data_IF_881749951278
#
_entry.id   IF_881749951278
#
_cell.length_a   1.000
_cell.length_b   1.000
_cell.length_c   1.000
_cell.angle_alpha   90.00
_cell.angle_beta   90.00
_cell.angle_gamma   90.00
#
_symmetry.space_group_name_H-M   'P 1'
#
loop_
_entity.id
_entity.type
_entity.pdbx_description
1 polymer ?
#
# COMPACT_ATOMS: atom_id res chain seq x y z
N UNK A 1 19.84 -3.04 23.31
CA UNK A 1 19.89 -1.30 22.95
C UNK A 1 18.36 -0.82 22.75
N UNK A 2 16.87 -1.51 22.24
CA UNK A 2 15.98 -0.76 22.16
C UNK A 2 15.31 -0.35 23.15
N UNK A 3 16.08 -0.57 24.59
CA UNK A 3 15.55 0.21 26.04
C UNK A 3 15.98 1.70 26.07
N UNK A 4 17.31 1.98 25.80
CA UNK A 4 18.28 2.87 25.92
C UNK A 4 18.33 3.90 24.98
N UNK A 5 17.51 3.60 23.67
CA UNK A 5 17.38 4.89 22.68
C UNK A 5 16.15 5.50 22.88
N UNK A 6 14.80 4.85 24.00
CA UNK A 6 13.85 5.41 24.67
C UNK A 6 14.19 6.02 25.52
N UNK A 7 14.86 6.20 26.69
CA UNK A 7 15.39 7.16 27.77
C UNK A 7 15.55 8.12 27.03
N UNK A 8 17.02 8.33 26.11
CA UNK A 8 17.17 9.32 25.24
C UNK A 8 16.23 10.02 24.92
N UNK A 9 15.75 9.58 24.35
CA UNK A 9 14.97 11.05 23.63
C UNK A 9 13.68 11.62 24.44
N UNK A 10 13.62 11.01 24.84
CA UNK A 10 12.57 11.70 26.43
C UNK A 10 13.73 12.88 27.18
N UNK A 11 14.95 12.39 27.49
CA UNK A 11 15.67 13.90 28.16
C UNK A 11 15.92 14.79 26.96
N UNK A 12 16.52 14.61 25.64
CA UNK A 12 16.39 15.44 24.97
C UNK A 12 15.27 16.80 24.69
N UNK A 13 14.10 15.77 24.17
CA UNK A 13 12.74 16.60 24.67
C UNK A 13 12.78 17.23 25.64
N UNK A 14 12.62 17.18 26.97
CA UNK A 14 12.80 17.59 27.92
C UNK A 14 13.26 18.74 28.53
N UNK A 15 14.96 18.32 28.04
CA UNK A 15 15.79 19.70 28.31
C UNK A 15 15.59 20.99 27.11
N UNK A 16 15.51 20.10 25.98
CA UNK A 16 14.78 21.74 24.67
C UNK A 16 13.69 22.53 25.72
N UNK A 17 12.96 22.38 25.81
CA UNK A 17 11.57 23.18 26.09
C UNK A 17 11.89 23.49 27.32
N UNK A 18 12.90 23.37 28.48
CA UNK A 18 13.02 24.26 29.52
C UNK A 18 14.31 25.33 28.96
N UNK A 19 14.93 24.99 28.29
CA UNK A 19 16.35 26.02 27.18
C UNK A 19 15.22 27.12 26.43
N UNK A 20 14.25 26.27 25.47
CA UNK A 20 13.33 27.65 25.47
C UNK A 20 12.78 28.23 25.35
N UNK A 21 12.13 27.91 26.76
CA UNK A 21 11.08 29.02 28.17
C UNK A 21 12.40 29.93 28.78
N UNK A 22 13.47 29.63 29.10
CA UNK A 22 14.31 30.61 29.55
C UNK A 22 15.48 31.73 28.48
N UNK A 23 15.16 31.03 27.41
CA UNK A 23 15.41 31.96 25.88
C UNK A 23 14.26 33.23 25.54
N UNK A 24 12.97 32.71 25.52
CA UNK A 24 11.60 32.99 25.31
C UNK A 24 11.80 34.41 26.29
N UNK A 25 12.17 34.12 27.92
CA UNK A 25 11.34 35.08 28.67
C UNK A 25 12.47 36.25 28.87
N UNK A 26 14.05 36.02 27.72
CA UNK A 26 15.12 36.47 28.60
C UNK A 26 15.11 37.41 27.01
N UNK A 27 14.55 37.03 26.02
CA UNK A 27 14.24 37.71 24.23
C UNK A 27 13.92 39.28 24.63
N UNK A 28 14.14 39.76 23.85
CA UNK A 28 14.04 40.93 23.17
C UNK A 28 12.19 41.01 22.86
N UNK A 29 11.68 42.35 22.62
CA UNK A 29 10.00 42.03 22.72
C UNK A 29 10.26 41.76 20.64
N UNK A 30 11.01 42.56 19.99
CA UNK A 30 10.97 42.51 18.69
C UNK A 30 11.87 41.09 17.77
N UNK A 31 12.32 40.57 18.68
CA UNK A 31 12.49 38.70 18.19
C UNK A 31 11.79 37.57 18.42
N UNK A 32 10.11 37.93 19.50
CA UNK A 32 9.28 37.53 19.90
C UNK A 32 8.60 36.86 19.14
N UNK A 33 8.49 37.55 17.69
CA UNK A 33 7.56 36.78 16.39
C UNK A 33 8.61 35.82 16.17
N UNK A 34 9.89 35.66 15.78
CA UNK A 34 10.55 34.42 15.28
C UNK A 34 10.31 33.33 16.23
N UNK A 35 10.24 33.38 17.58
CA UNK A 35 10.09 32.08 18.67
C UNK A 35 8.81 31.32 18.00
N UNK A 36 7.73 32.42 17.87
CA UNK A 36 6.46 31.98 17.38
C UNK A 36 6.11 31.51 16.39
N UNK A 37 6.95 31.79 15.26
CA UNK A 37 7.34 30.98 14.01
C UNK A 37 7.50 29.43 13.96
N UNK A 38 9.03 29.53 14.91
CA UNK A 38 9.51 27.94 15.19
C UNK A 38 8.93 27.11 15.70
N UNK A 39 7.75 27.43 17.34
CA UNK A 39 6.98 27.02 17.62
C UNK A 39 5.64 26.38 16.34
N UNK A 40 5.26 27.29 15.52
CA UNK A 40 4.52 26.67 14.23
C UNK A 40 5.16 25.49 13.12
N UNK A 41 6.41 26.19 13.27
CA UNK A 41 6.84 25.09 12.54
C UNK A 41 7.21 23.56 12.34
N UNK A 42 7.55 23.91 14.33
CA UNK A 42 7.55 22.56 15.38
C UNK A 42 6.40 22.09 15.44
N UNK A 43 5.02 22.41 15.52
CA UNK A 43 4.02 21.89 15.47
C UNK A 43 3.28 21.28 14.25
N UNK A 44 3.84 21.98 13.35
CA UNK A 44 4.00 21.41 11.90
C UNK A 44 4.57 20.19 11.32
N UNK A 45 5.53 19.92 11.89
CA UNK A 45 6.74 19.13 11.64
C UNK A 45 5.95 17.89 12.83
N UNK A 46 5.82 17.71 13.93
CA UNK A 46 5.38 16.87 14.38
C UNK A 46 3.98 16.14 14.13
N UNK A 47 3.21 17.48 13.72
CA UNK A 47 1.56 16.81 12.69
C UNK A 47 2.05 16.10 11.95
N UNK A 48 3.42 16.32 10.70
CA UNK A 48 3.49 15.31 8.91
C UNK A 48 4.37 14.31 9.76
N UNK A 49 5.08 14.06 10.88
CA UNK A 49 5.40 12.89 11.78
C UNK A 49 4.33 12.12 12.10
N UNK A 50 3.52 12.58 13.17
CA UNK A 50 2.00 11.78 13.22
C UNK A 50 1.28 11.62 12.45
N UNK A 51 1.46 12.00 10.88
CA UNK A 51 0.32 11.88 9.71
C UNK A 51 1.02 10.69 8.88
N UNK A 52 2.09 10.49 9.22
CA UNK A 52 3.20 9.22 8.73
C UNK A 52 2.58 7.23 9.04
N UNK A 53 2.08 7.90 10.68
CA UNK A 53 1.94 6.64 10.81
C UNK A 53 0.85 6.09 11.59
N UNK A 54 -0.68 6.79 10.48
CA UNK A 54 -1.84 5.96 10.36
C UNK A 54 -1.15 4.64 9.52
N UNK A 55 -0.44 3.56 10.16
CA UNK A 55 -1.25 2.16 9.85
C UNK A 55 -2.91 2.15 9.45
N UNK A 56 -3.55 2.45 8.60
CA UNK A 56 -4.51 1.75 8.09
C UNK A 56 -5.03 0.86 8.74
N UNK A 57 -5.60 0.74 10.14
CA UNK A 57 -5.90 -1.11 10.15
C UNK A 57 -6.69 -1.08 9.08
N UNK A 58 -6.40 -2.25 8.74
CA UNK A 58 -7.71 -3.09 7.85
C UNK A 58 -8.81 -3.68 8.91
N UNK A 59 -10.19 -2.86 8.11
CA UNK A 59 -11.46 -2.46 8.80
C UNK A 59 -11.92 -4.14 8.67
N UNK A 60 -11.43 -4.91 9.40
CA UNK A 60 -11.50 -6.72 9.56
C UNK A 60 -12.96 -6.21 9.93
N UNK A 61 -14.15 -6.48 8.70
CA UNK A 61 -15.36 -6.86 8.29
C UNK A 61 -15.74 -7.85 9.32
N UNK A 62 -15.88 -7.45 10.61
CA UNK A 62 -16.08 -9.11 11.66
C UNK A 62 -17.62 -8.61 11.84
N UNK A 63 -18.22 -9.05 11.22
CA UNK A 63 -19.69 -9.66 11.40
C UNK A 63 -20.07 -10.23 13.00
N UNK A 64 -20.29 -9.28 13.52
CA UNK A 64 -20.61 -10.12 15.14
C UNK A 64 -22.28 -9.71 14.87
N UNK A 65 -23.34 -10.85 14.39
CA UNK A 65 -24.20 -10.91 14.79
C UNK A 65 -24.80 -12.13 15.54
N UNK A 66 -24.30 -12.25 16.94
CA UNK A 66 -24.71 -13.72 17.65
C UNK A 66 -26.43 -14.13 17.50
N UNK A 67 -26.80 -14.84 17.09
CA UNK A 67 -27.77 -15.67 17.76
C UNK A 67 -27.40 -17.43 17.33
N UNK A 68 -27.85 -17.41 18.34
CA UNK A 68 -28.00 -18.78 18.74
C UNK A 68 -28.19 -20.11 17.77
N UNK A 69 -27.51 -21.27 17.57
CA UNK A 69 -28.09 -21.93 16.84
C UNK A 69 -29.35 -23.05 17.09
N UNK A 70 -29.81 -23.46 16.33
CA UNK A 70 -30.50 -25.40 16.78
C UNK A 70 -30.15 -25.73 15.01
N UNK A 71 -29.15 -26.51 14.70
CA UNK A 71 -28.67 -27.62 13.73
C UNK A 71 -29.58 -27.59 12.82
N UNK A 72 -29.70 -27.32 11.04
CA UNK A 72 -29.99 -28.11 10.51
C UNK A 72 -29.22 -27.38 9.00
N UNK A 73 -28.58 -28.60 8.73
CA UNK A 73 -27.55 -28.79 7.71
C UNK A 73 -27.93 -28.38 6.46
N UNK A 74 -27.59 -26.77 5.74
CA UNK A 74 -27.50 -26.07 4.96
C UNK A 74 -26.25 -25.85 4.66
N UNK A 75 -26.06 -26.82 3.61
CA UNK A 75 -24.80 -26.27 2.72
C UNK A 75 -25.42 -25.14 2.24
N UNK A 76 -24.43 -24.03 2.54
CA UNK A 76 -24.69 -22.67 1.60
C UNK A 76 -23.46 -23.20 0.58
N UNK A 77 -23.73 -23.65 -0.68
CA UNK A 77 -23.20 -23.34 -1.48
C UNK A 77 -22.95 -21.36 -2.06
N UNK A 78 -22.33 -21.03 -1.73
CA UNK A 78 -22.33 -19.47 -2.06
C UNK A 78 -21.87 -19.41 -3.41
N UNK A 79 -22.56 -19.48 -4.58
CA UNK A 79 -23.13 -19.06 -5.58
C UNK A 79 -22.80 -17.83 -5.78
N UNK A 80 -21.64 -16.79 -5.30
CA UNK A 80 -21.62 -15.14 -5.88
C UNK A 80 -21.35 -15.29 -7.41
N UNK A 81 -22.69 -14.83 -7.34
CA UNK A 81 -23.27 -14.43 -8.96
C UNK A 81 -24.18 -12.90 -8.81
N UNK A 82 -23.74 -11.62 -8.85
CA UNK A 82 -24.00 -10.71 -8.88
C UNK A 82 -22.85 -9.69 -9.54
N UNK A 83 -23.25 -9.67 -11.18
CA UNK A 83 -22.65 -8.91 -11.82
C UNK A 83 -23.85 -7.70 -11.53
N UNK A 84 -24.34 -7.47 -10.79
CA UNK A 84 -25.44 -6.73 -11.00
C UNK A 84 -25.31 -6.08 -9.74
N UNK A 85 -25.01 -4.63 -9.47
CA UNK A 85 -24.69 -4.08 -7.94
C UNK A 85 -26.44 -3.79 -7.08
N UNK A 86 -26.07 -3.81 -6.57
CA UNK A 86 -27.86 -3.29 -5.01
C UNK A 86 -28.30 -2.49 -5.89
N UNK A 87 -29.30 -1.90 -5.75
CA UNK A 87 -30.41 -0.84 -6.28
C UNK A 87 -30.49 0.21 -5.53
N UNK A 88 -29.79 0.48 -4.42
CA UNK A 88 -29.70 1.39 -3.15
C UNK A 88 -28.36 1.96 -3.83
N UNK A 89 -27.25 1.09 -4.63
CA UNK A 89 -26.33 1.50 -4.60
C UNK A 89 -26.00 2.64 -5.94
N UNK A 90 -26.79 1.79 -6.65
CA UNK A 90 -27.19 2.44 -8.11
C UNK A 90 -28.15 3.57 -7.91
N UNK A 91 -28.84 3.79 -7.25
CA UNK A 91 -29.79 5.18 -6.84
C UNK A 91 -28.89 6.01 -6.57
N UNK A 92 -27.91 5.85 -5.44
CA UNK A 92 -26.75 6.72 -4.80
C UNK A 92 -26.16 7.56 -5.47
N UNK A 93 -25.36 6.17 -6.34
CA UNK A 93 -24.68 6.85 -7.37
C UNK A 93 -24.86 7.52 -8.62
N UNK A 94 -26.18 7.59 -8.69
CA UNK A 94 -26.96 8.36 -9.61
C UNK A 94 -27.35 9.96 -9.43
N UNK A 95 -27.45 10.05 -7.91
CA UNK A 95 -27.12 11.23 -7.07
C UNK A 95 -26.27 12.29 -6.63
N UNK A 96 -24.86 11.16 -6.87
CA UNK A 96 -23.62 11.86 -6.69
C UNK A 96 -22.85 11.45 -7.19
N UNK A 97 -22.40 10.56 -8.18
CA UNK A 97 -20.89 10.39 -9.13
C UNK A 97 -21.54 11.56 -10.73
N UNK A 98 -20.22 11.93 -10.94
CA UNK A 98 -20.38 13.09 -11.58
C UNK A 98 -19.29 12.31 -12.92
N UNK A 99 -19.69 13.24 -14.29
CA UNK A 99 -18.99 12.87 -15.79
C UNK A 99 -17.67 13.51 -15.40
N UNK A 100 -17.26 14.40 -14.43
CA UNK A 100 -16.10 14.34 -14.04
C UNK A 100 -15.18 13.82 -13.08
N UNK A 101 -16.14 13.33 -11.99
CA UNK A 101 -15.28 12.13 -11.15
C UNK A 101 -15.07 11.07 -11.98
N UNK A 102 -15.97 10.62 -13.52
CA UNK A 102 -15.60 9.35 -14.03
C UNK A 102 -14.51 9.87 -15.07
N UNK A 103 -14.58 10.82 -15.52
CA UNK A 103 -12.93 11.55 -16.30
C UNK A 103 -11.89 11.29 -15.54
N UNK A 104 -11.73 11.77 -13.99
CA UNK A 104 -10.63 12.03 -12.77
C UNK A 104 -10.33 10.21 -12.60
N UNK A 105 -11.33 9.14 -12.58
CA UNK A 105 -11.11 7.82 -12.32
C UNK A 105 -10.42 7.07 -13.32
N UNK A 106 -10.94 7.53 -14.58
CA UNK A 106 -10.17 7.36 -15.69
C UNK A 106 -8.70 7.66 -16.02
N UNK A 107 -8.47 9.10 -15.56
CA UNK A 107 -6.71 9.54 -15.19
C UNK A 107 -5.78 8.47 -14.41
N UNK A 108 -7.14 8.35 -12.94
CA UNK A 108 -6.26 7.54 -12.20
C UNK A 108 -5.94 6.03 -12.51
N UNK A 109 -7.10 5.57 -13.35
CA UNK A 109 -6.76 4.75 -13.97
C UNK A 109 -5.37 4.10 -14.80
N UNK A 110 -5.53 5.33 -15.93
CA UNK A 110 -4.28 5.33 -16.77
C UNK A 110 -2.57 5.59 -15.77
N UNK A 111 -2.78 6.08 -14.81
CA UNK A 111 -1.62 6.26 -14.01
C UNK A 111 -1.14 4.98 -12.78
N UNK A 112 -2.33 4.06 -12.84
CA UNK A 112 -2.51 2.76 -12.13
C UNK A 112 -1.88 1.76 -13.29
N UNK A 113 -2.41 1.91 -14.63
CA UNK A 113 -1.65 0.92 -15.40
C UNK A 113 -0.60 1.25 -16.03
N UNK A 114 0.11 2.23 -16.38
CA UNK A 114 1.39 2.62 -16.31
C UNK A 114 2.32 2.02 -14.97
N UNK A 115 1.73 2.15 -13.44
CA UNK A 115 2.62 1.76 -12.63
C UNK A 115 2.99 0.61 -12.72
N UNK A 116 1.84 -0.34 -13.21
CA UNK A 116 2.20 -2.05 -12.65
C UNK A 116 2.37 -2.51 -13.61
N UNK A 117 2.67 -1.85 -15.32
CA UNK A 117 3.71 -2.08 -15.86
C UNK A 117 5.35 -2.02 -15.62
N UNK A 118 5.75 -0.69 -15.30
CA UNK A 118 7.34 -0.10 -15.04
C UNK A 118 7.32 -0.36 -13.75
N UNK A 119 6.83 -0.70 -12.31
CA UNK A 119 7.63 -1.12 -11.66
C UNK A 119 8.37 -2.41 -11.12
N UNK A 120 9.06 -2.38 -10.09
CA UNK A 120 10.32 -3.31 -9.38
C UNK A 120 9.49 -3.07 -8.16
N UNK A 121 9.12 -2.47 -7.70
CA UNK A 121 8.77 -2.28 -5.77
C UNK A 121 6.70 -2.89 -5.90
N UNK A 122 7.20 -4.35 -5.08
CA UNK A 122 5.83 -5.27 -4.68
C UNK A 122 4.98 -4.02 -4.50
N UNK A 123 4.97 -3.46 -3.53
CA UNK A 123 4.17 -2.95 -2.36
C UNK A 123 3.13 -1.63 -3.60
N UNK A 124 4.17 -0.72 -4.63
CA UNK A 124 3.53 0.23 -5.57
C UNK A 124 2.81 -0.96 -6.28
N UNK A 125 2.87 -2.03 -6.94
CA UNK A 125 2.55 -2.86 -7.79
C UNK A 125 1.66 -3.60 -7.43
N UNK A 126 1.26 -3.73 -6.16
CA UNK A 126 -0.24 -4.64 -5.61
C UNK A 126 -1.22 -3.36 -5.22
N UNK A 127 -0.59 -2.48 -4.52
CA UNK A 127 -1.45 -1.29 -4.27
C UNK A 127 -1.93 -0.31 -5.50
N UNK A 128 -1.47 -0.51 -6.51
CA UNK A 128 -2.45 0.21 -8.14
C UNK A 128 -2.38 -0.72 -8.47
N UNK A 129 -2.31 -2.23 -8.48
CA UNK A 129 -3.32 -2.98 -8.74
C UNK A 129 -4.79 -3.35 -8.66
N UNK A 130 -4.76 -2.91 -7.42
CA UNK A 130 -6.11 -2.91 -6.00
C UNK A 130 -7.17 -1.87 -6.46
N UNK A 131 -5.98 -0.60 -6.46
CA UNK A 131 -6.31 0.64 -6.53
C UNK A 131 -7.31 0.57 -8.45
N UNK A 132 -6.49 0.11 -9.04
CA UNK A 132 -6.77 0.18 -10.42
C UNK A 132 -8.38 -0.61 -10.60
N UNK A 133 -8.38 -1.84 -10.18
CA UNK A 133 -9.63 -2.72 -10.16
C UNK A 133 -10.28 -2.17 -9.51
N UNK A 134 -10.55 -1.09 -8.49
CA UNK A 134 -11.19 -0.97 -7.72
C UNK A 134 -12.43 0.26 -8.49
N UNK A 135 -11.21 1.11 -9.18
CA UNK A 135 -11.61 2.31 -10.23
C UNK A 135 -12.50 1.74 -11.62
N UNK A 136 -12.08 0.84 -12.20
CA UNK A 136 -12.35 -0.15 -13.08
C UNK A 136 -14.29 -0.63 -12.88
N UNK A 137 -14.13 -1.29 -11.48
CA UNK A 137 -15.26 -1.41 -10.96
C UNK A 137 -16.36 -0.55 -10.84
N UNK A 138 -16.08 1.03 -10.32
CA UNK A 138 -16.72 2.26 -9.87
C UNK A 138 -17.34 2.58 -11.41
N UNK A 139 -16.51 2.67 -12.78
CA UNK A 139 -16.76 2.71 -13.42
C UNK A 139 -18.17 2.33 -14.07
N UNK A 140 -17.75 0.92 -14.19
CA UNK A 140 -18.70 -0.21 -14.57
C UNK A 140 -19.98 -0.13 -13.68
N UNK A 141 -19.97 0.42 -12.18
CA UNK A 141 -21.25 0.72 -11.21
C UNK A 141 -22.00 1.88 -11.89
N UNK A 142 -20.94 2.82 -12.72
CA UNK A 142 -21.71 4.69 -13.16
C UNK A 142 -22.65 4.18 -14.65
N UNK A 143 -21.80 3.20 -15.06
CA UNK A 143 -22.29 3.35 -16.30
C UNK A 143 -24.14 2.32 -16.39
N UNK A 144 -23.49 1.09 -15.33
CA UNK A 144 -24.72 0.28 -14.65
C UNK A 144 -25.64 0.87 -14.08
N UNK A 145 -25.50 2.28 -13.58
CA UNK A 145 -26.16 3.45 -12.82
C UNK A 145 -27.19 4.47 -14.07
N UNK A 146 -26.79 4.00 -15.41
CA UNK A 146 -26.76 5.07 -16.36
C UNK A 146 -26.71 6.12 -16.42
N UNK A 147 -25.47 6.94 -16.11
CA UNK A 147 -25.35 8.17 -16.03
C UNK A 147 -24.64 8.38 -17.47
N UNK A 148 -25.08 9.51 -17.64
CA UNK A 148 -24.94 10.14 -19.22
C UNK A 148 -23.61 10.01 -19.36
N UNK A 149 -23.62 9.24 -20.61
CA UNK A 149 -21.57 9.54 -20.85
C UNK A 149 -20.80 9.06 -20.57
N UNK A 150 -20.85 8.05 -19.67
CA UNK A 150 -19.86 6.88 -19.36
C UNK A 150 -20.66 5.71 -20.14
N UNK A 151 -19.77 4.79 -21.14
CA UNK A 151 -19.81 3.81 -21.54
C UNK A 151 -18.89 2.85 -21.83
N UNK A 152 -19.09 1.41 -22.03
CA UNK A 152 -17.71 0.76 -22.91
C UNK A 152 -17.11 0.07 -21.12
N UNK A 153 -17.54 0.17 -20.15
CA UNK A 153 -16.57 0.06 -19.10
C UNK A 153 -16.53 -1.51 -18.64
N UNK A 154 -17.39 -2.05 -19.44
CA UNK A 154 -16.65 -3.89 -18.98
C UNK A 154 -15.72 -4.43 -19.89
N UNK A 155 -15.27 -3.64 -20.79
CA UNK A 155 -13.63 -3.73 -21.29
C UNK A 155 -12.78 -3.34 -20.55
N UNK A 156 -12.83 -2.16 -19.89
CA UNK A 156 -11.85 -1.71 -18.97
C UNK A 156 -11.84 -2.17 -17.63
N UNK A 157 -12.78 -3.12 -16.93
CA UNK A 157 -12.85 -3.99 -16.17
C UNK A 157 -11.78 -4.98 -16.73
N UNK A 158 -12.34 -5.58 -17.37
CA UNK A 158 -11.31 -6.86 -17.89
C UNK A 158 -9.99 -6.52 -18.16
N UNK A 159 -9.63 -5.31 -19.14
CA UNK A 159 -8.53 -5.32 -19.41
C UNK A 159 -7.74 -5.11 -17.88
N UNK A 160 -7.82 -4.31 -17.10
CA UNK A 160 -7.57 -4.01 -15.39
C UNK A 160 -7.41 -5.53 -14.70
N UNK A 161 -8.02 -6.07 -14.97
CA UNK A 161 -7.78 -7.58 -13.92
C UNK A 161 -6.74 -7.93 -14.90
N UNK A 162 -7.00 -8.20 -15.85
CA UNK A 162 -5.68 -9.18 -16.34
C UNK A 162 -4.94 -8.74 -16.57
N UNK A 163 -4.40 -7.27 -16.76
CA UNK A 163 -3.19 -6.64 -17.09
C UNK A 163 -2.52 -6.74 -15.60
N UNK A 164 -3.46 -6.85 -14.02
CA UNK A 164 -3.10 -7.05 -12.94
C UNK A 164 -2.50 -8.40 -12.60
N UNK A 165 -2.91 -9.25 -13.32
CA UNK A 165 -2.78 -10.59 -13.29
C UNK A 165 -1.19 -10.96 -14.31
N UNK A 166 -1.48 -10.93 -15.28
CA UNK A 166 -0.82 -11.17 -16.44
C UNK A 166 0.76 -10.15 -16.15
N UNK A 167 0.82 -9.47 -15.25
CA UNK A 167 2.02 -8.68 -14.88
C UNK A 167 3.10 -8.95 -13.22
N UNK A 168 2.12 -10.01 -12.69
CA UNK A 168 3.07 -10.56 -11.95
C UNK A 168 4.52 -10.57 -12.34
N UNK A 169 4.42 -12.22 -13.14
CA UNK A 169 5.58 -12.73 -13.22
C UNK A 169 6.45 -11.61 -13.75
N UNK A 170 6.11 -10.62 -14.76
CA UNK A 170 7.37 -9.52 -15.13
C UNK A 170 7.81 -8.73 -13.76
N UNK A 171 6.94 -8.38 -12.88
CA UNK A 171 6.90 -7.99 -11.61
C UNK A 171 8.69 -8.83 -10.71
N UNK A 172 8.15 -10.13 -10.65
CA UNK A 172 9.16 -10.87 -10.01
C UNK A 172 10.24 -11.20 -10.71
N UNK A 173 10.66 -11.22 -12.01
CA UNK A 173 11.49 -10.94 -12.82
C UNK A 173 12.48 -9.87 -12.95
N UNK A 174 11.82 -8.80 -13.03
CA UNK A 174 12.46 -7.39 -13.19
C UNK A 174 13.20 -7.00 -11.36
N UNK A 175 12.08 -7.29 -10.48
CA UNK A 175 12.77 -7.26 -8.97
C UNK A 175 13.53 -8.11 -8.74
N UNK A 176 13.78 -9.05 -8.92
CA UNK A 176 15.06 -10.39 -8.58
C UNK A 176 16.16 -9.31 -9.54
N UNK A 177 16.26 -9.13 -10.60
CA UNK A 177 16.79 -9.07 -11.64
C UNK A 177 17.89 -7.56 -11.03
N UNK A 178 16.82 -6.31 -10.73
CA UNK A 178 17.38 -5.27 -10.04
C UNK A 178 17.83 -5.75 -8.68
N UNK A 179 17.64 -6.71 -8.02
CA UNK A 179 18.12 -6.90 -6.54
C UNK A 179 19.53 -7.67 -6.76
N UNK A 180 19.53 -9.06 -7.35
CA UNK A 180 20.91 -9.66 -8.12
C UNK A 180 21.92 -8.90 -8.76
N UNK A 181 21.87 -7.50 -9.34
CA UNK A 181 22.46 -6.53 -9.58
C UNK A 181 23.19 -5.72 -8.56
N UNK A 182 22.42 -5.19 -7.93
CA UNK A 182 23.01 -4.63 -6.45
C UNK A 182 23.21 -5.39 -5.41
N UNK A 183 23.06 -6.80 -5.46
CA UNK A 183 23.98 -7.48 -4.57
C UNK A 183 25.23 -7.75 -5.30
N UNK A 184 25.32 -8.06 -6.37
CA UNK A 184 26.71 -8.79 -7.15
C UNK A 184 27.30 -7.19 -6.74
N UNK A 185 27.02 -6.01 -6.97
CA UNK A 185 27.86 -4.54 -6.91
C UNK A 185 28.69 -4.62 -5.50
N UNK A 186 28.33 -4.91 -4.98
CA UNK A 186 28.52 -5.05 -3.30
C UNK A 186 29.75 -5.94 -2.68
N UNK A 187 30.81 -5.33 -2.18
CA UNK A 187 32.14 -6.03 -1.44
C UNK A 187 31.73 -6.53 -0.65
N UNK A 188 31.04 -6.14 0.46
CA UNK A 188 31.23 -6.92 1.98
C UNK A 188 30.21 -8.22 1.80
N UNK A 189 29.99 -9.23 2.53
CA UNK A 189 29.54 -10.81 2.33
C UNK A 189 28.39 -10.25 3.20
N UNK A 190 28.60 -9.49 4.72
CA UNK A 190 27.38 -8.69 5.40
C UNK A 190 26.40 -7.83 4.52
N UNK A 191 27.11 -7.06 3.61
CA UNK A 191 26.19 -6.36 2.73
C UNK A 191 25.48 -7.18 1.87
N UNK A 192 25.82 -8.20 1.09
CA UNK A 192 24.87 -9.05 -0.12
C UNK A 192 23.94 -9.88 1.03
N UNK A 193 24.82 -10.34 2.33
CA UNK A 193 23.67 -11.50 3.27
C UNK A 193 22.53 -10.31 3.66
N UNK A 194 22.50 -8.58 3.90
CA UNK A 194 21.43 -8.10 4.02
C UNK A 194 20.82 -7.74 3.28
N UNK A 195 20.96 -7.56 1.91
CA UNK A 195 19.93 -7.24 0.71
C UNK A 195 19.04 -8.65 0.35
N UNK A 196 19.78 -9.83 0.56
CA UNK A 196 19.35 -10.88 0.06
C UNK A 196 18.19 -11.02 0.92
N UNK A 197 18.26 -11.07 2.53
CA UNK A 197 17.44 -11.20 3.55
C UNK A 197 16.15 -10.52 3.36
N UNK A 198 16.20 -9.00 3.16
CA UNK A 198 15.67 -8.02 2.66
C UNK A 198 14.58 -8.80 1.41
N UNK A 199 15.44 -9.03 0.82
CA UNK A 199 14.51 -9.49 -0.35
C UNK A 199 13.48 -10.34 -0.36
N UNK A 200 14.10 -11.59 0.60
CA UNK A 200 13.37 -12.76 0.93
C UNK A 200 11.87 -12.22 1.86
N UNK A 201 12.18 -11.41 2.89
CA UNK A 201 10.99 -10.76 3.91
C UNK A 201 10.36 -9.99 2.68
N UNK A 202 10.50 -9.64 1.69
CA UNK A 202 8.98 -8.92 0.72
C UNK A 202 8.64 -10.06 0.01
N UNK A 203 9.66 -10.84 -0.99
CA UNK A 203 8.58 -12.17 -1.04
C UNK A 203 7.56 -12.80 -0.82
N UNK A 204 8.25 -12.96 0.71
CA UNK A 204 7.36 -13.65 1.41
C UNK A 204 5.61 -12.68 2.55
N UNK A 205 6.38 -11.85 2.62
CA UNK A 205 5.11 -10.50 2.57
C UNK A 205 3.93 -10.73 1.34
N UNK A 206 4.14 -11.37 0.54
CA UNK A 206 3.63 -11.05 -0.95
C UNK A 206 3.36 -12.48 -1.65
N UNK A 207 3.46 -13.53 -0.60
CA UNK A 207 3.73 -14.65 -1.12
C UNK A 207 2.48 -14.90 -1.55
N UNK A 208 1.84 -15.06 -0.96
CA UNK A 208 -0.32 -15.29 -1.15
C UNK A 208 -1.17 -14.39 -2.32
N UNK A 209 -0.28 -13.41 -2.77
CA UNK A 209 -0.68 -12.78 -3.95
C UNK A 209 0.09 -13.10 -5.17
N UNK A 210 1.08 -14.38 -5.39
CA UNK A 210 1.18 -14.91 -6.21
C UNK A 210 0.01 -16.31 -6.69
N UNK A 211 -0.25 -16.37 -8.15
CA UNK A 211 -0.75 -17.35 -8.05
C UNK A 211 -0.20 -18.75 -8.68
N UNK A 212 -1.24 -20.15 -9.10
CA UNK A 212 0.13 -20.77 -9.74
C UNK A 212 1.00 -20.89 -11.00
N UNK A 213 0.25 -19.66 -11.60
CA UNK A 213 1.29 -19.46 -12.75
C UNK A 213 2.24 -18.82 -12.62
N UNK A 214 2.79 -18.15 -11.59
CA UNK A 214 4.14 -17.44 -10.67
C UNK A 214 4.76 -18.34 -9.94
N UNK A 215 4.38 -19.62 -9.35
CA UNK A 215 4.54 -20.46 -8.19
C UNK A 215 6.11 -21.08 -8.75
N UNK A 216 6.32 -21.38 -9.67
CA UNK A 216 7.48 -22.21 -10.51
C UNK A 216 8.51 -21.11 -9.82
N UNK A 217 8.32 -20.04 -10.68
CA UNK A 217 9.69 -18.85 -10.88
C UNK A 217 9.66 -18.00 -9.66
N UNK A 218 8.77 -18.20 -8.52
CA UNK A 218 8.73 -17.68 -7.11
C UNK A 218 9.91 -18.74 -6.74
N UNK A 219 9.52 -20.05 -6.74
CA UNK A 219 10.24 -20.99 -5.87
C UNK A 219 11.67 -20.80 -6.39
N UNK A 220 11.93 -20.79 -7.94
CA UNK A 220 12.87 -20.99 -8.08
C UNK A 220 13.57 -19.87 -7.46
N UNK A 221 13.67 -18.24 -7.65
CA UNK A 221 14.07 -17.35 -7.12
C UNK A 221 14.18 -17.54 -5.84
N UNK A 222 13.35 -18.08 -4.48
CA UNK A 222 13.83 -18.19 -3.22
C UNK A 222 14.73 -19.24 -3.10
N UNK A 223 14.97 -20.20 -3.80
CA UNK A 223 16.14 -21.57 -3.35
C UNK A 223 16.73 -21.02 -4.16
N UNK A 224 17.11 -19.71 -5.12
CA UNK A 224 18.27 -19.17 -5.48
C UNK A 224 19.24 -18.17 -4.12
N UNK A 225 18.44 -17.76 -4.04
CA UNK A 225 18.26 -16.67 -2.56
C UNK A 225 19.07 -17.61 -1.58
N UNK A 226 18.50 -18.57 -1.39
CA UNK A 226 18.90 -19.15 0.33
C UNK A 226 20.64 -20.28 -0.10
N UNK A 227 20.38 -20.47 -1.67
CA UNK A 227 22.15 -21.16 -1.96
C UNK A 227 22.78 -19.88 -1.59
N UNK A 228 22.39 -18.83 -2.15
CA UNK A 228 23.17 -17.50 -2.57
C UNK A 228 23.92 -16.94 -0.41
N UNK A 229 22.94 -16.96 0.36
CA UNK A 229 22.96 -16.92 1.56
C UNK A 229 23.71 -18.21 2.38
N UNK A 230 23.86 -19.33 1.76
CA UNK A 230 24.90 -20.75 2.40
C UNK A 230 25.85 -20.56 2.11
N UNK A 231 25.92 -19.78 1.24
CA UNK A 231 27.94 -19.32 0.41
C UNK A 231 27.99 -18.55 1.37
N UNK A 232 27.46 -17.98 1.76
CA UNK A 232 28.17 -16.25 2.21
C UNK A 232 28.18 -16.76 3.94
N UNK A 233 27.78 -17.80 4.33
CA UNK A 233 27.46 -18.05 5.76
C UNK A 233 29.11 -18.97 6.06
N UNK A 234 29.78 -19.36 4.92
CA UNK A 234 31.39 -20.07 4.38
C UNK A 234 32.66 -18.89 4.53
#
# INVERSE_FOLDING_TARGET
MKKLAKGLGIFFFGGGIIAYASMFSTAPLEQRPIFIVLIALFVIFLFLLLRKSRKRKQQDFSTTAQRDIPELGVTIKTTVTHDIPPKEILRDMRKSYTLVQAQNDFRILDDCIRLIQTTTNFETFFMRSELGKQKALTLRQAEQARIKGIRGTQEVVTTMFSLAESQKERLLKASFEQVKQKVSSLSTPRGKKNNWNKYLEQLQKYQDEFDIDCLDLYTEIVRYIEQELELLEK
#
